data_IF_748290034436
#
_entry.id   IF_748290034436
#
_cell.length_a   1.000
_cell.length_b   1.000
_cell.length_c   1.000
_cell.angle_alpha   90.00
_cell.angle_beta   90.00
_cell.angle_gamma   90.00
#
_symmetry.space_group_name_H-M   'P 1'
#
loop_
_entity.id
_entity.type
_entity.pdbx_description
1 polymer ?
#
# COMPACT_ATOMS: atom_id res chain seq x y z
N UNK A 1 -51.34 -10.42 21.78
CA UNK A 1 -50.37 -9.89 20.87
C UNK A 1 -50.15 -8.72 20.30
N UNK A 2 -50.71 -7.81 20.71
CA UNK A 2 -50.70 -6.57 20.03
C UNK A 2 -48.99 -6.03 20.68
N UNK A 3 -48.29 -6.56 22.15
CA UNK A 3 -47.46 -6.40 22.67
C UNK A 3 -45.94 -6.92 21.86
N UNK A 4 -45.84 -8.09 21.30
CA UNK A 4 -45.28 -8.39 20.75
C UNK A 4 -44.78 -8.27 19.29
N UNK A 5 -45.80 -7.67 18.67
CA UNK A 5 -45.44 -6.78 17.29
C UNK A 5 -45.02 -5.63 17.88
N UNK A 6 -45.07 -4.95 18.57
CA UNK A 6 -44.35 -3.70 18.67
C UNK A 6 -42.79 -4.03 19.32
N UNK A 7 -42.95 -4.37 19.96
CA UNK A 7 -41.22 -5.10 20.26
C UNK A 7 -40.40 -5.27 18.96
N UNK A 8 -41.05 -6.38 18.27
CA UNK A 8 -40.57 -6.63 16.90
C UNK A 8 -40.15 -5.29 15.69
N UNK A 9 -40.85 -4.39 15.69
CA UNK A 9 -41.06 -3.09 15.02
C UNK A 9 -40.07 -2.56 15.34
N UNK A 10 -40.02 -2.09 16.72
CA UNK A 10 -39.27 -1.43 17.43
C UNK A 10 -37.59 -1.99 17.33
N UNK A 11 -37.51 -3.55 17.62
CA UNK A 11 -36.05 -3.65 16.63
C UNK A 11 -35.36 -3.99 15.38
N UNK A 12 -36.76 -4.05 14.09
CA UNK A 12 -36.37 -3.76 13.17
C UNK A 12 -36.13 -2.04 12.64
N UNK A 13 -36.80 -1.26 13.26
CA UNK A 13 -36.51 -0.28 13.27
C UNK A 13 -34.77 0.10 13.59
N UNK A 14 -35.02 -0.40 14.84
CA UNK A 14 -33.51 0.31 15.59
C UNK A 14 -32.34 -0.54 14.38
N UNK A 15 -32.51 -1.69 14.05
CA UNK A 15 -31.49 -2.77 13.20
C UNK A 15 -31.58 -1.65 11.99
N UNK A 16 -32.67 -1.43 11.10
CA UNK A 16 -32.47 0.11 10.08
C UNK A 16 -31.61 1.65 10.51
N UNK A 17 -31.93 1.99 11.65
CA UNK A 17 -31.26 3.30 12.27
C UNK A 17 -29.90 2.57 12.57
N UNK A 18 -29.58 1.92 12.99
CA UNK A 18 -28.08 1.61 13.15
C UNK A 18 -27.30 1.42 11.65
N UNK A 19 -28.24 0.10 10.88
CA UNK A 19 -27.77 0.42 9.53
C UNK A 19 -27.56 2.15 8.82
N UNK A 20 -28.34 2.61 8.88
CA UNK A 20 -28.14 3.79 8.36
C UNK A 20 -27.13 5.34 8.44
N UNK A 21 -26.93 4.55 9.83
CA UNK A 21 -25.95 5.34 11.14
C UNK A 21 -24.48 4.66 10.49
N UNK A 22 -24.55 3.19 10.08
CA UNK A 22 -23.15 2.81 9.60
C UNK A 22 -22.84 3.44 8.14
N UNK A 23 -23.65 3.54 7.22
CA UNK A 23 -23.82 3.59 5.74
C UNK A 23 -23.23 5.46 5.92
N UNK A 24 -24.02 6.61 7.14
CA UNK A 24 -23.50 7.73 7.35
C UNK A 24 -22.29 7.85 6.88
N UNK A 25 -21.94 6.73 8.52
CA UNK A 25 -20.17 6.92 8.93
C UNK A 25 -19.14 6.54 7.96
N UNK A 26 -19.58 5.53 7.07
CA UNK A 26 -18.83 5.40 5.80
C UNK A 26 -18.98 6.12 4.48
N UNK A 27 -20.00 7.04 4.46
CA UNK A 27 -20.12 8.50 3.39
C UNK A 27 -19.17 9.17 4.15
N UNK A 28 -19.67 9.74 4.74
CA UNK A 28 -19.19 10.95 5.49
C UNK A 28 -17.65 10.70 5.90
N UNK A 29 -17.02 10.06 5.64
CA UNK A 29 -15.39 9.60 5.72
C UNK A 29 -15.34 9.98 4.01
N UNK A 30 -15.27 10.34 3.31
CA UNK A 30 -15.07 10.78 2.02
C UNK A 30 -13.52 11.08 1.83
N UNK A 31 -12.83 11.45 2.72
CA UNK A 31 -11.30 11.40 2.80
C UNK A 31 -10.69 10.32 2.71
N UNK A 32 -11.51 8.99 2.79
CA UNK A 32 -10.57 7.48 2.26
C UNK A 32 -9.80 7.49 0.90
N UNK A 33 -10.88 7.43 0.29
CA UNK A 33 -10.93 7.83 -1.18
C UNK A 33 -11.05 9.07 -2.14
N UNK A 34 -10.07 9.98 -1.24
CA UNK A 34 -10.21 11.07 -2.45
C UNK A 34 -9.41 10.66 -3.23
N UNK A 35 -9.45 10.69 -5.12
CA UNK A 35 -8.38 10.64 -5.86
C UNK A 35 -7.06 11.05 -4.92
N UNK A 36 -6.00 10.58 -5.38
CA UNK A 36 -4.74 11.27 -5.49
C UNK A 36 -4.47 12.66 -5.84
N UNK A 37 -4.32 13.37 -5.83
CA UNK A 37 -4.43 15.14 -6.24
C UNK A 37 -3.90 14.93 -7.63
N UNK A 38 -4.25 15.01 -8.80
CA UNK A 38 -3.72 15.37 -10.14
C UNK A 38 -1.98 16.14 -10.27
N UNK A 39 -1.63 16.39 -9.16
CA UNK A 39 -0.34 17.47 -8.81
C UNK A 39 0.79 16.75 -8.07
N UNK A 40 0.50 15.52 -7.63
CA UNK A 40 1.41 15.05 -7.43
C UNK A 40 3.16 14.83 -7.89
N UNK A 41 3.93 15.79 -7.60
CA UNK A 41 5.29 15.94 -7.95
C UNK A 41 5.83 14.45 -7.90
N UNK A 42 5.93 13.52 -8.58
CA UNK A 42 7.02 12.40 -8.44
C UNK A 42 8.60 12.29 -8.95
N UNK A 43 9.76 11.53 -8.44
CA UNK A 43 10.73 11.47 -9.12
C UNK A 43 11.02 10.13 -8.74
N UNK A 44 12.18 9.11 -9.54
CA UNK A 44 12.51 8.08 -9.12
C UNK A 44 13.90 8.22 -9.62
N UNK A 45 14.85 8.00 -8.83
CA UNK A 45 16.42 7.84 -8.93
C UNK A 45 16.68 9.73 -9.87
N UNK A 46 15.87 10.21 -9.17
CA UNK A 46 16.35 11.89 -9.82
C UNK A 46 15.33 12.24 -11.58
N UNK A 47 14.72 10.76 -12.12
CA UNK A 47 14.13 11.36 -13.33
C UNK A 47 12.34 11.79 -12.84
N UNK A 48 12.13 12.38 -13.47
CA UNK A 48 10.58 12.70 -12.89
C UNK A 48 9.55 11.56 -14.03
N UNK A 49 8.15 11.40 -12.69
CA UNK A 49 7.47 10.56 -13.28
C UNK A 49 6.40 11.10 -14.22
N UNK A 50 5.91 10.83 -15.34
CA UNK A 50 4.97 11.87 -16.16
C UNK A 50 3.66 11.99 -15.91
N UNK A 51 3.64 12.03 -14.46
CA UNK A 51 2.16 11.85 -14.08
C UNK A 51 1.01 12.62 -14.35
N UNK A 52 1.26 13.17 -15.22
CA UNK A 52 0.29 14.13 -16.28
C UNK A 52 -0.26 13.14 -17.57
N UNK A 53 0.27 11.83 -17.64
CA UNK A 53 -0.33 11.18 -18.95
C UNK A 53 -1.36 10.12 -18.02
N UNK A 54 -2.32 9.85 -18.56
CA UNK A 54 -3.41 9.27 -18.30
C UNK A 54 -3.38 8.08 -17.90
N UNK A 55 -2.12 7.31 -18.53
CA UNK A 55 -1.86 5.83 -18.32
C UNK A 55 -1.31 5.74 -16.83
N UNK A 56 -0.27 7.01 -16.95
CA UNK A 56 0.56 6.94 -15.95
C UNK A 56 -0.32 6.75 -14.55
N UNK A 57 -1.16 7.91 -14.73
CA UNK A 57 -1.86 8.55 -13.42
C UNK A 57 -3.03 7.15 -12.89
N UNK A 58 -3.34 6.49 -14.21
CA UNK A 58 -4.50 5.66 -13.74
C UNK A 58 -4.04 4.34 -12.82
N UNK A 59 -2.88 3.88 -13.35
CA UNK A 59 -1.98 3.30 -12.39
C UNK A 59 -1.28 3.35 -11.23
N UNK A 60 -1.12 4.69 -11.05
CA UNK A 60 -0.67 5.40 -9.83
C UNK A 60 -2.13 5.04 -8.98
N UNK A 61 -2.70 5.59 -9.60
CA UNK A 61 -4.34 5.57 -8.67
C UNK A 61 -4.52 4.52 -8.41
N UNK A 62 -4.37 3.02 -9.01
CA UNK A 62 -4.28 1.94 -8.51
C UNK A 62 -3.52 1.10 -7.46
N UNK A 63 -2.51 1.80 -7.75
CA UNK A 63 -1.25 1.25 -6.64
C UNK A 63 -1.58 1.65 -5.08
N UNK A 64 -1.95 2.78 -5.39
CA UNK A 64 -2.42 3.80 -3.88
C UNK A 64 -3.32 3.16 -3.49
N UNK A 65 -4.72 3.21 -4.11
CA UNK A 65 -5.73 2.69 -3.39
C UNK A 65 -5.72 0.82 -3.27
N UNK A 66 -5.00 0.29 -3.95
CA UNK A 66 -4.48 -1.48 -3.33
C UNK A 66 -3.80 -1.09 -2.21
N UNK A 67 -2.39 -0.26 -2.11
CA UNK A 67 -1.89 -0.13 -0.94
C UNK A 67 -2.37 0.28 0.38
N UNK A 68 -3.54 1.60 0.46
CA UNK A 68 -4.21 1.97 1.37
C UNK A 68 -4.66 0.78 2.36
N UNK A 69 -5.49 0.12 0.91
CA UNK A 69 -6.30 -0.92 1.76
C UNK A 69 -5.91 -1.78 2.07
N UNK A 70 -4.34 -2.27 1.95
CA UNK A 70 -3.84 -3.65 2.19
C UNK A 70 -2.96 -3.28 3.97
N UNK A 71 -4.05 -2.53 4.90
CA UNK A 71 -3.49 -2.10 6.05
C UNK A 71 -2.31 -2.51 6.41
N UNK A 72 -2.49 -4.31 6.86
CA UNK A 72 -1.42 -5.36 7.27
C UNK A 72 -0.21 -5.29 6.61
N UNK A 73 -0.70 -5.56 4.84
CA UNK A 73 0.72 -5.64 4.97
C UNK A 73 1.57 -4.88 4.90
N UNK A 74 1.31 -3.48 4.45
CA UNK A 74 1.96 -2.11 4.53
C UNK A 74 2.91 -1.86 6.25
N UNK A 75 1.66 -2.26 7.15
CA UNK A 75 2.35 -1.95 8.00
C UNK A 75 3.74 -2.81 8.76
N UNK A 76 3.34 -4.01 8.18
CA UNK A 76 4.55 -4.88 8.17
C UNK A 76 5.83 -4.50 7.39
N UNK A 77 5.75 -3.79 6.02
CA UNK A 77 6.60 -3.49 5.20
C UNK A 77 7.14 -2.46 6.05
N UNK A 78 6.59 -1.11 6.15
CA UNK A 78 7.15 -0.02 6.94
C UNK A 78 7.84 -0.23 8.40
N UNK A 79 7.44 -1.95 9.29
CA UNK A 79 8.12 -2.16 10.06
C UNK A 79 9.37 -2.76 10.21
N UNK A 80 9.65 -3.34 8.91
CA UNK A 80 10.57 -4.01 8.15
C UNK A 80 11.79 -2.99 7.46
N UNK A 81 11.01 -2.17 6.57
CA UNK A 81 11.73 -0.94 6.58
C UNK A 81 12.47 -0.25 7.31
N UNK A 82 11.94 -0.21 8.35
CA UNK A 82 12.60 0.51 9.67
C UNK A 82 13.86 -0.47 9.83
N UNK A 83 14.06 -1.59 9.56
CA UNK A 83 15.15 -2.30 10.34
C UNK A 83 16.30 -3.11 9.02
N UNK A 84 15.34 -2.59 7.59
CA UNK A 84 16.21 -2.81 6.71
C UNK A 84 17.39 -2.11 5.76
N UNK A 85 16.10 -0.69 5.86
CA UNK A 85 16.68 0.73 5.32
C UNK A 85 18.02 1.14 5.87
N UNK A 86 18.52 0.98 7.24
CA UNK A 86 19.41 1.80 7.98
C UNK A 86 21.07 0.52 7.17
N UNK A 87 20.43 -0.59 6.59
CA UNK A 87 21.69 -1.49 6.44
C UNK A 87 21.91 -1.55 4.76
N UNK A 88 20.93 -1.43 4.49
CA UNK A 88 21.35 -1.05 2.61
C UNK A 88 21.40 0.43 2.35
N UNK A 89 20.69 1.19 2.99
CA UNK A 89 21.46 2.98 2.19
C UNK A 89 22.84 3.13 2.31
N UNK A 90 23.48 3.21 3.54
CA UNK A 90 24.97 3.29 3.31
C UNK A 90 25.48 2.24 2.01
N UNK A 91 25.48 1.42 1.99
CA UNK A 91 25.57 0.81 0.91
C UNK A 91 25.47 0.77 -0.47
N UNK A 92 24.13 1.22 -0.56
CA UNK A 92 23.63 1.82 -2.19
C UNK A 92 24.60 3.47 -2.12
N UNK A 93 24.97 4.23 -0.81
CA UNK A 93 25.53 5.27 -0.93
C UNK A 93 27.17 5.25 -1.33
N UNK A 94 27.39 4.31 -0.94
CA UNK A 94 29.16 3.53 -0.99
C UNK A 94 29.12 3.51 -2.60
N UNK A 95 28.12 2.76 -3.08
CA UNK A 95 28.48 2.14 -4.28
C UNK A 95 27.78 2.93 -5.78
N UNK A 96 27.37 4.69 -5.12
CA UNK A 96 26.66 5.70 -6.19
C UNK A 96 25.42 4.88 -6.51
N UNK A 97 24.90 4.38 -6.33
CA UNK A 97 23.41 3.54 -6.14
C UNK A 97 22.53 4.61 -5.47
N UNK A 98 21.24 5.75 -6.36
CA UNK A 98 20.31 6.09 -6.17
C UNK A 98 19.74 5.81 -4.84
N UNK A 99 19.19 6.34 -4.08
CA UNK A 99 18.74 5.73 -2.54
C UNK A 99 17.31 5.69 -2.76
N UNK A 100 16.54 5.60 -4.06
CA UNK A 100 15.67 4.99 -4.56
C UNK A 100 15.24 3.82 -4.68
N UNK A 101 16.53 3.24 -5.14
CA UNK A 101 16.51 1.86 -5.11
C UNK A 101 16.71 0.77 -4.00
N UNK A 102 16.24 1.48 -2.88
CA UNK A 102 15.68 0.77 -1.49
C UNK A 102 14.22 -0.34 -1.28
N UNK A 103 13.49 1.07 -2.47
CA UNK A 103 11.82 0.52 -2.63
C UNK A 103 11.60 -0.80 -3.45
N UNK A 104 12.78 -0.84 -4.71
CA UNK A 104 12.67 -1.69 -5.66
C UNK A 104 12.47 -3.21 -4.59
N UNK A 105 13.70 -2.96 -3.55
CA UNK A 105 13.54 -4.23 -2.28
C UNK A 105 12.52 -4.24 -1.49
N UNK A 106 11.22 -3.76 -1.48
CA UNK A 106 10.20 -3.76 -1.15
C UNK A 106 9.10 -3.97 -2.44
N UNK A 107 9.33 -3.95 -3.59
CA UNK A 107 8.48 -4.19 -4.80
C UNK A 107 8.72 -5.82 -4.42
N UNK A 108 9.79 -6.20 -4.68
CA UNK A 108 10.16 -7.90 -4.88
C UNK A 108 9.82 -8.07 -3.66
N UNK A 109 10.83 -8.50 -2.90
CA UNK A 109 10.05 -9.52 -1.47
C UNK A 109 9.65 -8.79 -0.39
N UNK A 110 8.89 -7.52 -0.21
CA UNK A 110 8.26 -6.82 1.04
C UNK A 110 9.32 -6.59 2.06
N UNK A 111 11.21 -6.44 1.45
CA UNK A 111 11.66 -6.47 2.71
C UNK A 111 12.14 -8.35 3.59
N UNK A 112 11.28 -8.87 2.66
CA UNK A 112 11.99 -10.82 3.44
C UNK A 112 12.96 -10.93 2.70
N UNK A 113 13.92 -11.45 3.61
CA UNK A 113 15.07 -12.05 2.92
C UNK A 113 14.48 -14.08 2.32
N UNK A 114 14.24 -13.82 1.74
CA UNK A 114 13.71 -15.52 1.17
C UNK A 114 14.16 -15.54 -0.18
N UNK A 115 13.86 -16.90 -0.19
CA UNK A 115 14.55 -17.61 -1.82
C UNK A 115 13.17 -17.99 -2.41
N UNK A 116 13.03 -17.61 -3.60
CA UNK A 116 12.14 -17.73 -4.54
C UNK A 116 12.19 -18.96 -5.09
N UNK A 117 11.40 -19.69 -5.52
CA UNK A 117 10.77 -20.55 -6.29
C UNK A 117 11.99 -21.17 -7.34
N UNK A 118 12.33 -20.09 -8.08
CA UNK A 118 13.11 -19.69 -8.75
C UNK A 118 14.44 -19.85 -8.71
N UNK A 119 14.76 -19.46 -7.42
CA UNK A 119 16.23 -19.55 -6.73
C UNK A 119 16.58 -18.48 -7.11
N UNK A 120 15.46 -16.97 -7.06
CA UNK A 120 16.12 -15.53 -6.52
C UNK A 120 16.49 -15.69 -5.13
N UNK A 121 17.30 -14.72 -4.48
CA UNK A 121 17.38 -14.22 -3.09
C UNK A 121 17.58 -13.62 -2.76
N UNK A 122 17.39 -13.03 -1.46
CA UNK A 122 17.45 -11.81 -0.87
C UNK A 122 16.25 -10.53 -0.99
N UNK A 123 16.57 -9.69 -0.38
CA UNK A 123 15.63 -8.53 -0.16
C UNK A 123 15.46 -8.26 -1.75
N UNK A 124 16.43 -8.33 -2.66
CA UNK A 124 16.39 -8.07 -4.32
C UNK A 124 16.07 -8.74 -4.96
N UNK A 125 15.94 -10.19 -4.41
CA UNK A 125 15.33 -11.10 -5.57
C UNK A 125 16.59 -11.33 -6.33
N UNK A 126 17.76 -10.98 -6.33
CA UNK A 126 18.81 -11.67 -7.61
C UNK A 126 19.03 -12.80 -7.65
N UNK A 127 18.81 -13.34 -9.10
CA UNK A 127 19.52 -14.76 -9.41
C UNK A 127 20.85 -14.85 -8.68
N UNK A 128 21.27 -16.22 -8.46
CA UNK A 128 22.79 -16.21 -8.17
C UNK A 128 23.55 -16.01 -9.46
N UNK A 129 23.14 -16.32 -11.17
CA UNK A 129 24.14 -15.68 -11.77
C UNK A 129 24.63 -13.95 -11.61
N UNK A 130 23.44 -13.69 -11.55
CA UNK A 130 23.19 -12.27 -11.59
C UNK A 130 24.19 -11.26 -10.48
N UNK A 131 24.01 -12.00 -9.16
CA UNK A 131 24.34 -12.33 -7.82
C UNK A 131 25.92 -11.66 -8.29
N UNK A 132 26.83 -12.41 -9.11
CA UNK A 132 27.90 -12.88 -8.91
C UNK A 132 28.78 -11.84 -10.15
N UNK A 133 28.07 -11.19 -10.92
CA UNK A 133 28.27 -10.09 -12.43
C UNK A 133 28.77 -8.87 -11.20
#
# INVERSE_FOLDING_TARGET
MKKVLTKKVAIVALIAALGSFFIYGVVSDGTKYAPVGYNLKMDFAGEEVPTFMADVQERLDKEMITNMNYHTNTTLVIKRANKVFPIIEPILAKYGVPDDFKYLAVIESSLVNAVSPAGARGVWQFMPATAKE
#
